data_IF_186197673393
#
_entry.id   IF_186197673393
#
_cell.length_a   1.000
_cell.length_b   1.000
_cell.length_c   1.000
_cell.angle_alpha   90.00
_cell.angle_beta   90.00
_cell.angle_gamma   90.00
#
_symmetry.space_group_name_H-M   'P 1'
#
loop_
_entity.id
_entity.type
_entity.pdbx_description
1 polymer ?
#
# COMPACT_ATOMS: atom_id res chain seq x y z
N UNK A 1 32.42 27.17 36.22
CA UNK A 1 31.45 26.57 34.88
C UNK A 1 30.19 27.01 35.31
N UNK A 2 29.27 27.57 34.72
CA UNK A 2 28.25 27.96 34.62
C UNK A 2 27.38 26.80 34.25
N UNK A 3 26.56 26.03 34.52
CA UNK A 3 25.64 25.23 34.60
C UNK A 3 25.07 25.45 32.81
N UNK A 4 25.30 24.64 32.33
CA UNK A 4 24.61 24.99 30.75
C UNK A 4 23.19 24.65 30.85
N UNK A 5 22.19 25.80 30.54
CA UNK A 5 21.04 25.49 30.83
C UNK A 5 20.13 24.46 29.86
N UNK A 6 20.18 23.29 29.45
CA UNK A 6 19.79 22.62 28.45
C UNK A 6 18.50 22.99 28.60
N UNK A 7 17.82 23.46 27.54
CA UNK A 7 16.43 23.39 27.79
C UNK A 7 15.81 21.91 26.33
N UNK A 8 15.18 21.67 26.40
CA UNK A 8 14.00 20.68 25.55
C UNK A 8 13.13 21.73 24.70
N UNK A 9 13.41 20.95 23.26
CA UNK A 9 12.19 21.59 22.49
C UNK A 9 10.47 21.19 22.57
N UNK A 10 9.85 22.04 23.16
CA UNK A 10 8.62 21.78 23.27
C UNK A 10 7.87 21.28 21.89
N UNK A 11 7.22 20.49 21.95
CA UNK A 11 6.40 20.10 20.37
C UNK A 11 5.21 20.37 20.76
N UNK A 12 4.57 21.21 19.65
CA UNK A 12 3.17 21.65 19.10
C UNK A 12 2.61 20.75 18.93
N UNK A 13 1.46 19.98 19.33
CA UNK A 13 0.89 18.42 18.61
C UNK A 13 0.13 18.78 17.95
N UNK A 14 -0.55 20.02 17.77
CA UNK A 14 -2.16 20.79 16.80
C UNK A 14 -0.55 21.15 15.43
N UNK A 15 0.28 21.52 15.81
CA UNK A 15 1.00 22.37 14.58
C UNK A 15 1.83 21.08 13.73
N UNK A 16 2.07 19.94 14.62
CA UNK A 16 2.25 18.50 13.73
C UNK A 16 0.68 18.17 12.73
N UNK A 17 0.18 17.99 13.72
CA UNK A 17 -1.19 17.60 13.00
C UNK A 17 -1.43 18.49 11.52
N UNK A 18 -1.58 19.24 11.82
CA UNK A 18 -1.79 20.44 10.79
C UNK A 18 -0.73 20.86 9.82
N UNK A 19 0.65 20.40 9.88
CA UNK A 19 1.72 19.83 9.21
C UNK A 19 1.53 18.56 8.32
N UNK A 20 1.33 17.74 9.26
CA UNK A 20 1.01 16.19 8.62
C UNK A 20 -0.41 16.53 7.54
N UNK A 21 -1.34 17.06 7.92
CA UNK A 21 -2.80 17.01 7.26
C UNK A 21 -2.40 17.96 5.78
N UNK A 22 -1.55 19.00 5.69
CA UNK A 22 -1.60 19.62 4.74
C UNK A 22 0.16 19.99 3.65
N UNK A 23 1.07 19.08 4.55
CA UNK A 23 2.27 18.73 3.72
C UNK A 23 2.49 17.51 3.54
N UNK A 24 2.34 16.35 4.20
CA UNK A 24 2.45 14.94 4.72
C UNK A 24 1.44 13.91 3.54
N UNK A 25 0.32 14.21 4.14
CA UNK A 25 -0.77 13.04 3.40
C UNK A 25 -1.36 13.68 2.78
N UNK A 26 -1.71 13.20 1.40
CA UNK A 26 -2.88 13.60 0.37
C UNK A 26 -4.49 14.01 0.99
N UNK A 27 -4.48 13.51 2.19
CA UNK A 27 -6.20 13.92 2.80
C UNK A 27 -6.50 12.99 3.82
N UNK A 28 -7.46 13.29 4.61
CA UNK A 28 -8.02 12.42 5.81
C UNK A 28 -8.70 11.31 5.56
N UNK A 29 -8.58 10.52 4.24
CA UNK A 29 -8.64 9.41 4.02
C UNK A 29 -7.15 8.19 4.67
N UNK A 30 -6.40 8.28 4.92
CA UNK A 30 -4.94 7.97 5.51
C UNK A 30 -5.22 7.72 6.57
N UNK A 31 -6.01 7.83 7.32
CA UNK A 31 -6.51 7.49 8.56
C UNK A 31 -6.64 5.75 8.82
N UNK A 32 -7.61 5.54 7.99
CA UNK A 32 -7.93 3.89 8.02
C UNK A 32 -6.76 3.32 7.48
N UNK A 33 -5.98 3.41 6.58
CA UNK A 33 -4.97 2.95 6.04
C UNK A 33 -3.51 2.96 7.30
N UNK A 34 -3.39 4.15 8.07
CA UNK A 34 -2.60 3.72 9.48
C UNK A 34 -2.96 2.72 9.88
N UNK A 35 -4.39 2.91 10.97
CA UNK A 35 -5.01 2.10 11.17
C UNK A 35 -5.28 0.78 11.07
N UNK A 36 -5.06 -0.05 10.02
CA UNK A 36 -5.02 -1.36 9.37
C UNK A 36 -3.82 -1.69 9.23
N UNK A 37 -2.65 -0.45 9.12
CA UNK A 37 -1.05 -1.24 9.20
C UNK A 37 -0.88 -0.89 10.72
N UNK A 38 -0.96 -0.53 11.61
CA UNK A 38 -1.23 -0.76 12.66
C UNK A 38 -1.44 -2.11 13.29
N UNK A 39 -3.02 -2.76 13.07
CA UNK A 39 -3.21 -4.04 13.36
C UNK A 39 -2.57 -5.12 12.47
N UNK A 40 -1.99 -4.69 11.34
CA UNK A 40 -1.21 -5.64 10.78
C UNK A 40 0.08 -5.98 11.46
N UNK A 41 0.62 -5.22 11.49
CA UNK A 41 2.31 -5.00 12.76
C UNK A 41 1.89 -6.02 13.61
N UNK A 42 0.53 -5.49 14.64
CA UNK A 42 0.14 -6.40 15.46
C UNK A 42 -0.25 -7.45 15.53
N UNK A 43 -0.43 -7.99 14.95
CA UNK A 43 -1.22 -9.29 14.58
C UNK A 43 -0.24 -9.77 13.62
N UNK A 44 0.70 -8.89 13.47
CA UNK A 44 2.21 -10.31 12.91
C UNK A 44 2.74 -10.69 14.14
N UNK A 45 3.47 -9.52 15.08
CA UNK A 45 4.01 -9.70 16.07
C UNK A 45 3.13 -10.86 17.07
N UNK A 46 1.96 -10.83 17.12
CA UNK A 46 1.22 -11.57 17.96
C UNK A 46 1.20 -13.42 17.68
N UNK A 47 1.19 -13.36 16.29
CA UNK A 47 1.52 -14.64 15.19
C UNK A 47 2.72 -15.40 15.94
N UNK A 48 3.93 -14.48 16.11
CA UNK A 48 5.30 -14.80 16.67
C UNK A 48 5.08 -15.10 18.48
N UNK A 49 4.24 -14.46 19.12
CA UNK A 49 4.39 -14.47 20.21
C UNK A 49 3.37 -15.84 20.81
N UNK A 50 2.34 -16.35 19.94
CA UNK A 50 1.59 -17.54 20.25
C UNK A 50 0.65 -18.13 19.19
N UNK A 51 1.38 -18.03 17.69
CA UNK A 51 0.89 -18.20 16.55
C UNK A 51 -0.56 -18.22 15.90
N UNK A 52 -0.68 -17.17 17.05
CA UNK A 52 -2.51 -17.07 16.63
C UNK A 52 -2.75 -15.20 16.17
N UNK A 53 -4.01 -14.79 16.69
CA UNK A 53 -4.21 -13.39 15.55
C UNK A 53 -4.64 -13.59 14.32
N UNK A 54 -5.86 -12.63 13.59
CA UNK A 54 -5.44 -12.61 12.82
C UNK A 54 -6.47 -12.11 11.63
N UNK A 55 -7.44 -11.49 12.63
CA UNK A 55 -8.71 -10.39 12.39
C UNK A 55 -8.79 -9.28 13.18
N UNK A 56 -9.41 -8.46 12.21
CA UNK A 56 -9.59 -6.67 12.33
C UNK A 56 -11.23 -7.08 11.99
N UNK A 57 -11.87 -6.35 12.98
CA UNK A 57 -13.17 -5.79 12.67
C UNK A 57 -13.23 -4.51 12.69
N UNK A 58 -14.16 -3.69 12.10
CA UNK A 58 -14.66 -2.21 11.91
C UNK A 58 -15.93 -2.14 11.99
N UNK A 59 -16.39 -1.28 12.82
CA UNK A 59 -17.65 -0.97 13.32
C UNK A 59 -17.70 0.71 13.01
N UNK A 60 -18.32 0.54 11.57
CA UNK A 60 -18.49 2.24 11.00
C UNK A 60 -19.41 3.03 11.67
N UNK A 61 -19.40 4.17 11.89
CA UNK A 61 -20.49 5.11 12.46
C UNK A 61 -21.93 4.92 11.77
N UNK A 62 -23.03 5.23 12.31
CA UNK A 62 -24.25 4.39 12.27
C UNK A 62 -25.41 5.63 12.59
N UNK A 63 -26.77 5.47 12.20
CA UNK A 63 -27.54 6.37 12.91
C UNK A 63 -28.34 6.28 14.18
N UNK A 64 -27.46 4.94 14.80
CA UNK A 64 -27.82 4.47 16.51
C UNK A 64 -26.28 4.47 16.76
N UNK A 65 -24.75 4.80 16.50
CA UNK A 65 -24.23 5.41 16.93
C UNK A 65 -22.93 6.18 16.40
N UNK A 66 -22.58 6.99 16.95
CA UNK A 66 -22.07 8.40 17.03
C UNK A 66 -20.28 7.38 16.55
N UNK A 67 -19.93 6.40 16.95
CA UNK A 67 -18.72 6.01 17.74
C UNK A 67 -18.31 5.08 16.59
N UNK A 68 -17.22 5.46 15.74
CA UNK A 68 -16.24 4.53 14.85
C UNK A 68 -15.25 3.39 15.79
N UNK A 69 -15.49 2.28 15.35
CA UNK A 69 -14.50 1.26 16.17
C UNK A 69 -13.84 0.38 15.09
N UNK A 70 -12.31 0.46 15.33
CA UNK A 70 -11.57 -0.54 14.62
C UNK A 70 -10.99 -1.54 15.81
N UNK A 71 -11.10 -2.91 15.82
CA UNK A 71 -10.50 -3.78 16.56
C UNK A 71 -9.55 -4.38 15.75
N UNK A 72 -8.47 -4.97 16.49
CA UNK A 72 -7.98 -6.67 15.93
C UNK A 72 -7.33 -7.29 17.23
N UNK A 73 -6.98 -8.29 17.24
CA UNK A 73 -6.38 -10.04 17.48
C UNK A 73 -5.15 -9.78 18.10
N UNK A 74 -4.59 -8.27 17.61
CA UNK A 74 -2.72 -8.31 17.59
C UNK A 74 -2.29 -9.07 19.26
N UNK A 75 -0.76 -8.59 19.15
CA UNK A 75 -0.20 -8.81 20.55
C UNK A 75 -0.41 -7.94 21.77
N UNK A 76 -1.42 -6.60 21.27
CA UNK A 76 -1.65 -5.71 22.53
C UNK A 76 -1.00 -4.63 22.57
N UNK A 77 -1.04 -3.91 23.90
CA UNK A 77 -0.07 -3.02 24.21
C UNK A 77 -0.64 -3.56 25.93
N UNK A 78 0.81 -3.26 26.76
CA UNK A 78 0.70 -2.99 28.14
C UNK A 78 0.53 -1.73 28.18
N UNK A 79 0.48 -1.04 29.86
CA UNK A 79 0.64 0.34 30.03
C UNK A 79 1.58 0.93 30.34
N UNK A 80 2.97 0.25 30.02
CA UNK A 80 4.33 1.00 29.77
C UNK A 80 4.59 1.15 28.37
N UNK A 81 4.36 0.26 27.81
CA UNK A 81 3.83 0.21 25.97
C UNK A 81 2.94 1.37 25.73
N UNK A 82 1.97 1.72 25.70
CA UNK A 82 1.28 2.91 25.30
C UNK A 82 1.62 4.20 26.14
N UNK A 83 1.93 4.45 27.11
CA UNK A 83 3.40 5.83 27.71
C UNK A 83 3.91 6.14 27.00
N UNK A 84 5.00 5.00 26.63
CA UNK A 84 6.44 5.29 26.06
C UNK A 84 5.75 5.26 24.29
N UNK A 85 5.30 4.25 23.54
CA UNK A 85 4.41 5.01 21.99
C UNK A 85 3.79 5.85 21.82
N UNK A 86 2.83 6.03 22.43
CA UNK A 86 1.70 6.96 21.81
C UNK A 86 1.80 8.27 22.74
N UNK A 87 2.61 8.67 23.61
CA UNK A 87 3.42 9.70 24.47
C UNK A 87 4.30 10.41 23.22
N UNK A 88 5.26 9.90 22.62
CA UNK A 88 5.92 10.21 22.23
C UNK A 88 6.37 10.65 20.27
N UNK A 89 5.62 11.27 19.45
CA UNK A 89 5.80 11.70 18.61
C UNK A 89 6.78 11.52 17.92
N UNK A 90 7.04 10.89 16.80
CA UNK A 90 8.05 10.68 15.64
C UNK A 90 9.02 9.25 16.42
N UNK A 91 8.76 8.45 17.61
CA UNK A 91 9.50 7.52 18.09
C UNK A 91 8.79 6.51 17.48
N UNK A 92 9.77 6.06 16.26
CA UNK A 92 8.98 4.74 16.29
C UNK A 92 9.74 3.21 16.90
N UNK A 93 9.24 3.35 17.91
CA UNK A 93 9.89 2.26 19.23
C UNK A 93 9.35 0.83 18.50
N UNK A 94 8.84 0.12 17.56
CA UNK A 94 8.35 -0.67 17.56
C UNK A 94 8.95 -2.04 17.26
N UNK A 95 10.61 -1.32 17.09
CA UNK A 95 11.97 -2.10 16.65
C UNK A 95 12.46 -2.83 18.00
N UNK A 96 12.16 -1.67 19.48
CA UNK A 96 12.78 -2.20 20.56
C UNK A 96 11.17 -3.08 21.06
N UNK A 97 10.21 -2.74 21.01
CA UNK A 97 9.12 -3.64 21.32
C UNK A 97 9.03 -4.81 21.22
N UNK A 98 9.36 -5.42 19.77
CA UNK A 98 9.03 -6.52 19.30
C UNK A 98 9.95 -7.19 18.91
N UNK A 99 11.02 -6.93 18.99
CA UNK A 99 12.10 -7.29 18.42
C UNK A 99 13.06 -7.92 17.47
N UNK A 100 12.00 -7.57 16.31
CA UNK A 100 11.85 -8.19 14.70
C UNK A 100 12.52 -7.39 13.98
N UNK A 101 13.09 -7.99 12.60
CA UNK A 101 13.18 -7.60 11.96
C UNK A 101 12.67 -6.53 11.01
N UNK A 102 13.75 -5.28 10.79
CA UNK A 102 12.42 -4.08 9.53
C UNK A 102 11.86 -4.26 8.73
N UNK A 103 12.01 -5.69 8.34
CA UNK A 103 11.56 -6.16 6.77
C UNK A 103 9.96 -6.57 7.13
N UNK A 104 9.97 -6.72 8.36
CA UNK A 104 7.75 -7.45 8.47
C UNK A 104 6.69 -6.26 9.31
N UNK A 105 7.43 -5.13 9.45
CA UNK A 105 6.56 -4.15 9.76
C UNK A 105 6.60 -3.08 8.82
N UNK A 106 5.14 -2.66 8.76
CA UNK A 106 4.22 -1.56 7.89
C UNK A 106 4.80 -0.03 8.15
N UNK A 107 4.39 -0.38 10.07
CA UNK A 107 4.43 0.91 10.23
C UNK A 107 5.88 1.55 10.93
N UNK A 108 6.34 1.91 10.33
CA UNK A 108 8.02 3.10 10.35
C UNK A 108 8.38 3.87 10.93
N UNK A 109 6.95 5.16 11.00
CA UNK A 109 7.53 6.43 11.12
C UNK A 109 6.55 6.57 12.81
N UNK A 110 6.15 6.05 13.23
CA UNK A 110 5.70 6.40 14.61
C UNK A 110 4.37 7.79 14.41
N UNK A 111 3.90 8.04 13.62
CA UNK A 111 3.10 9.44 13.64
C UNK A 111 1.54 9.15 12.68
N UNK A 112 1.54 7.70 12.58
CA UNK A 112 0.71 6.99 11.60
C UNK A 112 -0.54 6.86 12.67
N UNK A 113 -0.66 7.39 13.94
CA UNK A 113 -1.99 7.72 14.62
C UNK A 113 -2.41 8.60 14.55
N UNK A 114 -1.34 10.03 14.79
CA UNK A 114 -2.40 11.23 14.28
C UNK A 114 -2.68 11.03 13.75
N UNK A 115 -2.34 10.69 12.51
CA UNK A 115 -3.54 10.87 11.33
C UNK A 115 -4.99 10.51 11.58
N UNK A 116 -5.70 10.13 12.85
CA UNK A 116 -6.85 9.87 13.13
C UNK A 116 -7.60 11.32 13.66
N UNK A 117 -6.73 12.12 14.29
CA UNK A 117 -6.76 13.32 14.35
C UNK A 117 -7.27 14.43 13.41
N UNK A 118 -7.58 14.04 11.89
CA UNK A 118 -7.57 14.45 10.62
C UNK A 118 -8.93 14.09 10.97
N UNK A 119 -9.87 12.75 11.63
CA UNK A 119 -10.90 12.70 11.64
C UNK A 119 -11.88 12.61 12.67
N UNK A 120 -11.54 12.94 13.98
CA UNK A 120 -11.50 12.91 15.46
C UNK A 120 -10.67 13.96 15.84
N UNK A 121 -10.74 14.72 16.80
CA UNK A 121 -10.79 15.29 18.19
C UNK A 121 -10.31 14.53 19.22
N UNK A 122 -10.81 13.60 19.19
CA UNK A 122 -10.70 12.14 20.50
C UNK A 122 -9.93 11.14 19.95
N UNK A 123 -9.07 10.51 20.63
CA UNK A 123 -8.57 9.39 20.22
C UNK A 123 -8.63 8.54 21.28
N UNK A 124 -9.83 7.18 21.38
CA UNK A 124 -9.36 6.23 22.33
C UNK A 124 -8.89 4.97 22.20
N UNK A 125 -8.11 4.69 22.87
CA UNK A 125 -7.73 3.23 22.48
C UNK A 125 -8.06 2.19 23.56
N UNK A 126 -8.04 1.40 23.83
CA UNK A 126 -8.46 0.09 24.46
C UNK A 126 -7.40 -1.04 24.55
N UNK A 127 -6.07 -1.47 25.43
CA UNK A 127 -5.30 -2.67 24.54
C UNK A 127 -5.43 -3.73 26.08
N UNK A 128 -5.47 -4.97 25.62
CA UNK A 128 -4.94 -5.95 26.73
C UNK A 128 -3.64 -6.71 25.82
N UNK A 129 -2.68 -7.06 26.57
CA UNK A 129 -1.28 -7.06 25.99
C UNK A 129 -1.27 -9.07 25.73
N UNK A 130 -0.47 -10.05 25.15
CA UNK A 130 -1.03 -11.25 25.16
C UNK A 130 0.31 -11.64 25.62
N UNK A 131 1.52 -10.59 26.25
CA UNK A 131 2.34 -10.85 27.12
C UNK A 131 2.16 -11.05 28.89
N UNK A 132 0.75 -10.43 29.12
CA UNK A 132 -0.18 -10.33 30.41
C UNK A 132 -0.32 -8.85 30.77
N UNK A 133 -0.43 -8.89 32.25
CA UNK A 133 -1.33 -7.46 32.81
C UNK A 133 -2.60 -7.37 32.12
N UNK A 134 -3.01 -6.10 32.99
CA UNK A 134 -3.83 -5.81 33.10
C UNK A 134 -4.73 -4.78 32.05
N UNK A 135 -5.71 -4.96 31.41
CA UNK A 135 -6.28 -3.50 30.71
C UNK A 135 -5.36 -2.78 30.42
N UNK A 136 -5.54 -2.09 29.69
CA UNK A 136 -5.20 -0.39 29.64
C UNK A 136 -6.27 0.23 28.60
N UNK A 137 -6.56 1.89 28.98
CA UNK A 137 -7.17 2.88 28.00
C UNK A 137 -6.13 3.79 28.13
N UNK A 138 -5.90 4.35 26.28
CA UNK A 138 -5.08 5.81 26.37
C UNK A 138 -6.14 6.77 25.77
N UNK A 139 -6.22 7.96 26.49
CA UNK A 139 -7.07 9.44 25.74
C UNK A 139 -6.09 10.26 25.29
N UNK A 140 -6.02 10.27 23.91
CA UNK A 140 -5.55 11.42 23.70
C UNK A 140 -6.44 12.88 22.68
N UNK A 141 -6.22 14.02 22.64
CA UNK A 141 -6.77 14.88 22.35
C UNK A 141 -6.30 15.60 21.57
N UNK A 142 -6.97 16.44 20.18
CA UNK A 142 -6.13 16.93 19.36
C UNK A 142 -5.02 17.74 19.71
N UNK A 143 -5.24 18.59 21.36
CA UNK A 143 -4.52 19.91 21.95
C UNK A 143 -3.03 19.64 22.72
N UNK A 144 -3.23 18.08 22.51
CA UNK A 144 -2.06 17.14 22.78
C UNK A 144 -1.50 17.11 24.02
N UNK A 145 -2.75 17.30 24.59
CA UNK A 145 -3.05 16.07 26.26
C UNK A 145 -3.64 14.63 25.94
N UNK A 146 -3.28 13.87 26.68
CA UNK A 146 -3.44 12.73 26.78
C UNK A 146 -3.53 11.90 28.77
N UNK A 147 -4.79 11.15 28.75
CA UNK A 147 -4.35 10.08 30.06
C UNK A 147 -4.12 8.98 29.73
N UNK A 148 -4.09 8.30 30.52
CA UNK A 148 -3.37 6.56 30.58
C UNK A 148 -4.41 6.09 31.90
N UNK A 149 -5.22 5.29 31.77
CA UNK A 149 -5.86 4.55 33.21
C UNK A 149 -5.89 3.21 32.85
N UNK A 150 -6.46 2.41 33.78
CA UNK A 150 -7.05 0.88 33.50
C UNK A 150 -8.16 0.47 32.95
N UNK A 151 -8.08 0.15 32.12
CA UNK A 151 -9.03 -0.31 31.73
C UNK A 151 -10.69 -0.78 32.23
N UNK A 152 -11.45 -0.16 32.19
CA UNK A 152 -12.51 -0.98 32.51
C UNK A 152 -13.55 -2.43 32.22
N UNK A 153 -13.45 -3.12 32.91
CA UNK A 153 -14.16 -4.54 32.63
C UNK A 153 -12.86 -5.55 32.06
N UNK A 154 -12.92 -6.52 31.53
CA UNK A 154 -12.14 -7.64 31.17
C UNK A 154 -11.87 -7.67 29.51
N UNK A 155 -10.80 -7.03 28.83
CA UNK A 155 -10.50 -6.89 27.69
C UNK A 155 -10.09 -7.84 27.02
N UNK A 156 -10.58 -8.39 25.76
CA UNK A 156 -9.88 -9.84 24.87
C UNK A 156 -8.73 -8.88 24.36
N UNK A 157 -7.30 -9.84 24.29
CA UNK A 157 -6.45 -9.70 23.71
C UNK A 157 -6.44 -9.14 22.40
N UNK A 158 -6.00 -7.63 22.29
CA UNK A 158 -5.67 -7.11 21.23
C UNK A 158 -5.76 -5.83 21.66
N UNK A 159 -6.18 -4.58 20.71
CA UNK A 159 -6.23 -3.40 20.67
C UNK A 159 -7.88 -3.05 19.72
N UNK A 160 -8.42 -2.32 20.62
CA UNK A 160 -9.47 -1.44 19.77
C UNK A 160 -9.21 0.58 20.33
N UNK A 161 -9.80 0.70 19.07
CA UNK A 161 -9.09 2.49 18.54
C UNK A 161 -10.58 2.94 18.44
N UNK A 162 -11.23 3.44 19.14
CA UNK A 162 -12.28 4.44 19.37
C UNK A 162 -11.87 5.54 18.57
N UNK A 163 -13.45 6.02 17.71
CA UNK A 163 -12.65 7.59 16.77
C UNK A 163 -14.92 8.18 17.12
N UNK A 164 -14.45 9.61 17.60
CA UNK A 164 -15.95 9.76 17.38
C UNK A 164 -15.70 11.16 16.14
N UNK A 165 -16.33 11.27 14.94
CA UNK A 165 -16.40 12.34 14.05
C UNK A 165 -16.28 13.39 14.47
N UNK A 166 -15.48 14.22 13.74
CA UNK A 166 -15.47 15.73 13.52
C UNK A 166 -16.51 15.95 12.82
N UNK A 167 -17.24 17.69 13.19
CA UNK A 167 -18.18 17.96 12.86
C UNK A 167 -18.69 17.90 10.75
N UNK A 168 -17.11 17.66 10.36
CA UNK A 168 -17.12 17.83 9.35
C UNK A 168 -16.48 16.69 8.33
N UNK A 169 -16.67 15.14 8.77
CA UNK A 169 -15.31 14.48 8.72
C UNK A 169 -16.30 13.16 8.79
N UNK A 170 -17.93 12.80 9.25
CA UNK A 170 -18.67 12.33 9.58
C UNK A 170 -18.78 11.11 8.67
N UNK A 171 -18.69 11.61 7.59
CA UNK A 171 -19.03 10.78 6.36
C UNK A 171 -17.77 9.86 5.72
N UNK A 172 -16.24 10.18 6.38
CA UNK A 172 -15.56 9.24 6.16
C UNK A 172 -15.50 8.15 6.91
N UNK A 173 -15.95 8.14 8.07
CA UNK A 173 -16.57 7.15 8.86
C UNK A 173 -17.58 6.34 8.71
N UNK A 174 -18.64 6.30 7.59
CA UNK A 174 -19.77 6.07 7.25
C UNK A 174 -19.08 4.48 6.76
N UNK A 175 -20.52 3.49 6.72
CA UNK A 175 -20.14 2.21 6.55
C UNK A 175 -19.60 2.17 4.64
N UNK A 176 -20.47 3.01 3.87
CA UNK A 176 -19.95 3.08 2.41
C UNK A 176 -18.85 3.41 2.36
N UNK A 177 -17.86 4.74 2.79
CA UNK A 177 -16.67 5.31 2.72
C UNK A 177 -15.69 3.96 3.94
N UNK A 178 -15.86 4.20 4.67
CA UNK A 178 -15.32 3.15 5.41
C UNK A 178 -14.89 1.75 4.64
N UNK A 179 -15.77 1.10 3.55
CA UNK A 179 -15.77 -0.32 2.85
C UNK A 179 -14.94 0.11 1.66
N UNK A 180 -15.38 1.09 1.08
CA UNK A 180 -13.97 1.57 -0.11
C UNK A 180 -12.97 2.08 0.40
N UNK A 181 -12.39 2.90 1.55
CA UNK A 181 -11.34 2.93 1.31
C UNK A 181 -10.33 1.38 2.43
N UNK A 182 -11.38 0.78 2.70
CA UNK A 182 -10.46 -0.69 3.18
C UNK A 182 -10.27 -1.14 2.15
N UNK A 183 -11.32 -1.81 1.14
CA UNK A 183 -11.17 -2.49 -0.41
C UNK A 183 -9.79 -1.38 -0.78
N UNK A 184 -10.20 -0.66 -1.22
CA UNK A 184 -8.73 0.63 -1.67
C UNK A 184 -7.35 0.46 -1.42
N UNK A 185 -7.09 0.36 0.01
CA UNK A 185 -6.09 -0.02 0.69
C UNK A 185 -5.30 -1.55 1.52
N UNK A 186 -6.62 -2.41 1.61
CA UNK A 186 -5.94 -3.51 2.51
C UNK A 186 -6.76 -4.61 1.58
N UNK A 187 -7.69 -4.36 0.54
CA UNK A 187 -8.20 -5.80 0.04
C UNK A 187 -7.07 -7.48 0.18
N UNK A 188 -6.02 -6.77 -0.54
CA UNK A 188 -4.84 -8.10 -0.54
C UNK A 188 -3.99 -8.49 1.20
N UNK A 189 -4.42 -7.60 2.49
CA UNK A 189 -3.84 -7.96 3.39
C UNK A 189 -4.01 -9.53 3.77
N UNK A 190 -3.03 -9.98 4.31
CA UNK A 190 -2.90 -11.50 4.85
C UNK A 190 -3.40 -11.76 5.85
N UNK A 191 -4.72 -11.06 5.91
CA UNK A 191 -5.56 -11.15 7.44
C UNK A 191 -6.96 -11.12 6.83
N UNK A 192 -7.87 -11.34 8.24
CA UNK A 192 -9.11 -11.58 7.70
C UNK A 192 -9.76 -9.74 8.35
N UNK A 193 -10.11 -9.10 7.57
CA UNK A 193 -10.88 -7.74 7.31
C UNK A 193 -12.51 -7.43 7.54
N UNK A 194 -13.50 -7.97 8.61
CA UNK A 194 -14.34 -8.01 8.49
C UNK A 194 -15.75 -6.30 9.22
N UNK A 195 -16.01 -6.22 8.67
CA UNK A 195 -16.52 -4.64 8.46
C UNK A 195 -18.54 -4.93 8.86
N UNK A 196 -18.74 -4.65 9.69
CA UNK A 196 -20.32 -4.73 10.46
C UNK A 196 -21.13 -3.82 9.57
N UNK A 197 -22.56 -3.94 8.84
CA UNK A 197 -22.77 -3.87 8.09
C UNK A 197 -24.56 -3.04 8.86
N UNK A 198 -25.12 -1.96 8.38
CA UNK A 198 -26.58 -1.00 9.18
C UNK A 198 -27.24 -2.33 8.78
N UNK A 199 -28.19 -2.23 9.93
CA UNK A 199 -28.98 -3.17 10.10
C UNK A 199 -28.84 -4.33 10.35
N UNK A 200 -27.74 -5.64 11.06
CA UNK A 200 -26.88 -6.76 11.15
C UNK A 200 -26.22 -7.48 9.71
N UNK A 201 -25.46 -8.27 10.51
CA UNK A 201 -24.99 -8.60 9.76
C UNK A 201 -23.68 -8.31 8.89
N UNK A 202 -22.32 -8.87 8.28
CA UNK A 202 -20.54 -8.36 8.08
C UNK A 202 -20.72 -8.69 6.79
N UNK A 203 -19.31 -8.04 6.07
CA UNK A 203 -18.76 -8.04 5.42
C UNK A 203 -17.11 -8.12 5.18
N UNK A 204 -16.76 -9.04 4.34
CA UNK A 204 -15.44 -9.72 4.46
C UNK A 204 -14.80 -8.56 3.32
N UNK A 205 -13.33 -7.75 3.68
CA UNK A 205 -13.19 -6.81 2.88
C UNK A 205 -12.37 -7.65 1.69
N UNK A 206 -10.82 -8.74 2.19
CA UNK A 206 -9.77 -9.30 1.79
C UNK A 206 -10.25 -10.87 0.86
N UNK A 207 -9.19 -10.86 -0.07
CA UNK A 207 -9.22 -11.54 -1.06
C UNK A 207 -7.65 -11.55 -1.62
N UNK A 208 -6.90 -13.07 -2.13
CA UNK A 208 -6.27 -13.35 -2.72
C UNK A 208 -5.65 -12.51 -3.47
N UNK A 209 -4.37 -11.83 -3.86
CA UNK A 209 -3.93 -11.04 -4.66
C UNK A 209 -3.92 -11.78 -6.05
N UNK A 210 -4.47 -11.12 -7.21
CA UNK A 210 -4.82 -11.91 -8.52
C UNK A 210 -3.89 -11.08 -9.25
N UNK A 211 -2.27 -10.74 -8.82
CA UNK A 211 -1.07 -10.44 -9.36
C UNK A 211 -0.05 -11.15 -9.20
N UNK A 212 -0.66 -12.28 -7.71
CA UNK A 212 0.38 -13.01 -7.31
C UNK A 212 0.08 -14.53 -7.81
N UNK A 213 0.70 -15.10 -9.13
CA UNK A 213 0.16 -16.74 -9.11
C UNK A 213 -0.01 -16.79 -10.70
N UNK A 214 -0.74 -17.53 -11.03
CA UNK A 214 -0.72 -17.81 -12.65
C UNK A 214 -1.54 -16.76 -13.39
N UNK A 215 -1.09 -16.40 -14.47
CA UNK A 215 -1.85 -15.26 -15.53
C UNK A 215 -2.81 -15.50 -16.40
N UNK A 216 -2.83 -17.21 -16.72
CA UNK A 216 -4.18 -17.20 -16.94
C UNK A 216 -5.71 -17.61 -16.03
N UNK A 217 -5.08 -17.17 -14.74
CA UNK A 217 -6.25 -17.50 -13.93
C UNK A 217 -7.54 -16.22 -13.83
N UNK A 218 -8.84 -16.43 -13.99
CA UNK A 218 -9.59 -15.36 -14.05
C UNK A 218 -9.60 -14.35 -13.38
N UNK A 219 -9.01 -14.37 -12.19
CA UNK A 219 -9.03 -13.39 -11.12
C UNK A 219 -7.91 -12.06 -11.64
N UNK A 220 -7.02 -12.93 -12.38
CA UNK A 220 -5.47 -12.11 -13.24
C UNK A 220 -6.07 -11.40 -14.09
N UNK A 221 -6.96 -11.95 -15.07
CA UNK A 221 -7.79 -11.13 -16.00
C UNK A 221 -8.63 -10.21 -15.72
N UNK A 222 -9.67 -10.51 -14.64
CA UNK A 222 -10.32 -9.63 -14.58
C UNK A 222 -9.57 -8.22 -14.10
N UNK A 223 -8.62 -8.30 -12.80
CA UNK A 223 -7.79 -7.28 -12.75
C UNK A 223 -7.00 -6.93 -14.13
N UNK A 224 -6.60 -6.99 -14.99
CA UNK A 224 -5.97 -6.43 -16.20
C UNK A 224 -6.78 -5.78 -16.89
N UNK A 225 -8.50 -6.44 -16.76
CA UNK A 225 -9.19 -5.48 -17.29
C UNK A 225 -9.93 -4.24 -16.45
N UNK A 226 -9.30 -4.31 -15.31
CA UNK A 226 -9.31 -3.09 -14.65
C UNK A 226 -8.51 -1.95 -14.73
N UNK A 227 -7.23 -2.99 -14.81
CA UNK A 227 -6.07 -1.65 -14.83
C UNK A 227 -5.98 -1.02 -16.63
N UNK A 228 -6.49 -1.61 -17.22
CA UNK A 228 -6.14 -1.37 -18.98
C UNK A 228 -7.27 -1.23 -19.45
N UNK A 229 -8.09 -1.45 -18.68
CA UNK A 229 -9.46 -0.54 -19.44
C UNK A 229 -10.17 -1.59 -20.53
N UNK A 230 -9.58 -3.09 -20.79
CA UNK A 230 -10.38 -3.97 -21.95
C UNK A 230 -9.26 -5.30 -21.40
N UNK A 231 -9.73 -6.21 -22.09
CA UNK A 231 -8.63 -7.73 -22.00
C UNK A 231 -7.13 -7.14 -22.68
N UNK A 232 -6.52 -7.32 -21.32
CA UNK A 232 -4.80 -7.02 -21.96
C UNK A 232 -4.56 -8.29 -23.36
N UNK A 233 -3.83 -7.82 -24.25
CA UNK A 233 -3.14 -8.53 -25.42
C UNK A 233 -2.62 -9.78 -24.80
N UNK A 234 -1.52 -9.27 -23.14
CA UNK A 234 -1.13 -10.27 -22.46
C UNK A 234 -0.92 -9.80 -21.31
N UNK A 235 -0.43 -10.71 -20.62
CA UNK A 235 -0.17 -10.83 -18.94
C UNK A 235 1.07 -11.53 -19.19
N UNK A 236 1.58 -10.84 -18.40
CA UNK A 236 3.47 -11.23 -18.04
C UNK A 236 3.74 -11.04 -16.32
N UNK A 237 4.13 -12.78 -16.31
CA UNK A 237 4.55 -12.60 -14.80
C UNK A 237 5.97 -11.44 -14.67
N UNK A 238 6.17 -11.21 -13.92
CA UNK A 238 6.89 -10.14 -13.23
C UNK A 238 7.74 -10.24 -11.90
N UNK A 239 9.22 -10.15 -12.26
CA UNK A 239 9.72 -10.16 -10.37
C UNK A 239 11.10 -9.39 -10.26
N UNK A 240 11.60 -9.39 -8.95
CA UNK A 240 12.41 -8.69 -8.61
C UNK A 240 13.22 -9.43 -7.32
N UNK A 241 13.59 -10.43 -7.30
CA UNK A 241 13.66 -11.36 -6.01
C UNK A 241 14.60 -10.35 -5.04
N UNK A 242 15.67 -9.60 -5.46
CA UNK A 242 16.38 -8.89 -4.43
C UNK A 242 15.45 -7.56 -3.32
N UNK A 243 14.56 -7.38 -4.01
CA UNK A 243 13.63 -6.90 -3.34
C UNK A 243 11.73 -7.29 -3.19
N UNK A 244 12.01 -8.85 -2.75
CA UNK A 244 10.88 -9.41 -2.75
C UNK A 244 9.97 -9.07 -3.58
N UNK A 245 10.05 -8.15 -4.97
CA UNK A 245 8.72 -7.92 -5.83
C UNK A 245 8.05 -8.93 -6.83
N UNK A 246 7.05 -8.93 -6.67
CA UNK A 246 6.20 -9.97 -7.55
C UNK A 246 5.21 -9.25 -8.17
N UNK A 247 4.56 -9.83 -9.03
CA UNK A 247 3.72 -9.23 -9.59
C UNK A 247 3.38 -9.00 -11.24
N UNK A 248 2.07 -8.83 -12.01
CA UNK A 248 1.76 -9.08 -13.40
C UNK A 248 2.29 -7.38 -13.82
N UNK A 249 2.82 -7.53 -15.24
CA UNK A 249 2.50 -6.33 -16.28
C UNK A 249 1.52 -6.86 -17.19
N UNK A 250 0.42 -5.94 -17.22
CA UNK A 250 -0.83 -5.63 -18.40
C UNK A 250 -0.02 -5.11 -19.74
N UNK A 251 -0.37 -6.33 -20.67
CA UNK A 251 0.47 -5.52 -21.65
C UNK A 251 -0.92 -5.20 -22.75
N UNK A 252 -1.01 -3.73 -23.21
CA UNK A 252 -2.02 -2.77 -23.45
C UNK A 252 -2.33 -3.52 -24.91
N UNK A 253 -4.08 -3.24 -25.13
CA UNK A 253 -4.40 -3.80 -26.57
C UNK A 253 -4.49 -3.20 -27.64
N UNK A 254 -4.55 -1.90 -27.39
CA UNK A 254 -3.92 -0.83 -27.93
C UNK A 254 -2.81 0.17 -28.09
N UNK A 255 -1.84 0.69 -28.88
CA UNK A 255 -1.26 1.84 -28.84
C UNK A 255 -1.57 2.78 -27.83
N UNK A 256 -0.92 3.09 -27.00
CA UNK A 256 -0.99 4.18 -25.74
C UNK A 256 -0.97 5.76 -26.76
N UNK A 257 -1.95 7.11 -26.46
CA UNK A 257 -1.39 7.75 -26.63
C UNK A 257 -0.03 8.55 -26.66
N UNK A 258 0.93 9.18 -27.42
CA UNK A 258 2.27 9.64 -27.12
C UNK A 258 2.89 9.99 -26.21
N UNK A 259 1.68 11.16 -25.32
CA UNK A 259 2.27 11.72 -23.95
C UNK A 259 1.32 10.30 -22.80
N UNK A 260 1.25 9.40 -22.77
CA UNK A 260 1.09 8.15 -21.64
C UNK A 260 2.37 7.91 -21.33
N UNK A 261 2.23 8.24 -20.02
CA UNK A 261 3.13 7.80 -18.96
C UNK A 261 2.67 6.34 -18.95
N UNK A 262 3.95 5.64 -18.20
CA UNK A 262 3.79 4.17 -17.34
C UNK A 262 2.60 4.99 -16.01
N UNK A 263 1.96 3.61 -15.79
CA UNK A 263 1.69 3.52 -14.56
C UNK A 263 1.60 2.05 -14.05
N UNK A 264 2.40 2.36 -12.71
CA UNK A 264 2.57 0.83 -11.68
C UNK A 264 1.70 1.21 -10.68
N UNK A 265 0.75 -0.10 -10.45
CA UNK A 265 0.22 0.15 -8.87
C UNK A 265 0.92 -0.59 -8.09
N UNK A 266 1.31 0.22 -6.67
CA UNK A 266 2.20 -0.61 -6.34
C UNK A 266 1.65 -1.27 -4.74
N UNK A 267 2.10 -2.12 -4.34
CA UNK A 267 1.81 -2.95 -2.78
C UNK A 267 2.95 -3.15 -2.30
N UNK A 268 3.02 -2.50 -0.84
CA UNK A 268 3.87 -3.00 0.10
C UNK A 268 3.39 -3.41 1.04
N UNK A 269 4.16 -4.84 1.50
CA UNK A 269 3.44 -5.98 1.99
C UNK A 269 2.26 -6.30 1.65
N UNK A 270 1.41 -6.28 0.13
CA UNK A 270 0.01 -6.18 0.10
C UNK A 270 -0.84 -5.25 0.29
N UNK A 271 -0.43 -4.05 0.88
CA UNK A 271 -1.17 -3.24 1.40
C UNK A 271 -0.60 -2.50 -0.08
N UNK A 272 -1.70 -1.10 -0.07
CA UNK A 272 -2.08 -0.61 -1.59
C UNK A 272 -1.00 0.79 -0.86
N UNK A 273 0.22 1.01 -1.42
CA UNK A 273 1.18 2.16 -1.33
C UNK A 273 0.64 3.56 -1.80
N UNK A 274 0.62 2.94 -3.33
CA UNK A 274 0.00 4.23 -4.44
C UNK A 274 -0.81 3.61 -5.72
N UNK A 275 -1.59 3.89 -6.07
CA UNK A 275 -2.11 3.49 -7.63
C UNK A 275 -1.58 3.93 -8.80
N UNK A 276 -0.87 4.75 -8.52
CA UNK A 276 0.19 4.95 -9.80
C UNK A 276 2.08 5.50 -9.35
N UNK A 277 2.55 4.73 -9.84
CA UNK A 277 4.12 5.04 -9.60
C UNK A 277 4.49 5.41 -11.36
N UNK A 278 5.42 6.08 -11.68
CA UNK A 278 5.46 6.68 -12.76
C UNK A 278 6.56 5.97 -13.22
N UNK A 279 8.02 5.84 -12.49
CA UNK A 279 9.26 5.55 -13.21
C UNK A 279 9.51 4.30 -12.56
N UNK A 280 8.48 3.07 -12.22
CA UNK A 280 9.30 1.52 -11.51
C UNK A 280 9.23 0.80 -13.01
N UNK A 281 8.95 0.90 -14.17
CA UNK A 281 9.35 0.04 -15.21
C UNK A 281 10.27 0.78 -16.42
N UNK A 282 11.14 0.68 -16.95
CA UNK A 282 11.64 1.45 -18.10
C UNK A 282 10.76 2.09 -18.56
N UNK A 283 11.24 3.12 -19.31
CA UNK A 283 10.83 4.27 -20.37
C UNK A 283 10.41 3.88 -21.68
N UNK A 284 10.51 2.88 -22.22
CA UNK A 284 10.34 2.12 -23.30
C UNK A 284 9.66 0.66 -23.03
N UNK A 285 8.75 0.87 -21.68
CA UNK A 285 8.09 -0.34 -21.52
C UNK A 285 6.62 0.69 -21.55
N UNK A 286 6.14 1.13 -21.97
CA UNK A 286 5.36 2.59 -21.92
C UNK A 286 3.83 1.47 -22.82
N UNK A 287 4.18 0.26 -23.13
CA UNK A 287 3.25 0.15 -23.17
C UNK A 287 2.59 -1.25 -22.25
N UNK A 288 2.79 -1.13 -21.05
CA UNK A 288 2.36 -1.96 -20.31
C UNK A 288 1.83 -1.16 -19.20
N UNK A 289 0.63 -1.92 -18.30
CA UNK A 289 0.79 -1.46 -16.86
C UNK A 289 1.11 -2.01 -15.81
N UNK A 290 1.46 -2.19 -14.77
CA UNK A 290 1.78 -3.19 -14.18
C UNK A 290 1.34 -3.37 -12.74
N UNK A 291 1.24 -4.20 -11.76
CA UNK A 291 0.37 -4.12 -10.45
C UNK A 291 0.92 -5.23 -9.72
N UNK A 292 2.16 -4.62 -8.60
CA UNK A 292 2.82 -5.56 -7.88
C UNK A 292 2.60 -5.55 -6.38
N UNK A 293 3.33 -6.26 -5.69
CA UNK A 293 3.73 -6.76 -4.47
C UNK A 293 5.48 -6.21 -3.76
N UNK A 294 5.62 -5.59 -3.08
CA UNK A 294 7.25 -5.73 -2.22
C UNK A 294 7.29 -5.72 -1.16
N UNK A 295 8.27 -6.08 -0.90
CA UNK A 295 8.81 -6.30 0.80
C UNK A 295 9.94 -5.16 1.29
N UNK A 296 11.07 -5.01 0.05
CA UNK A 296 12.26 -4.30 0.02
C UNK A 296 12.48 -2.55 -0.64
N UNK A 297 11.37 -2.53 -1.13
CA UNK A 297 11.47 -1.09 -1.41
C UNK A 297 11.12 -0.09 -0.32
N UNK A 298 11.92 1.16 -0.06
CA UNK A 298 11.49 1.75 1.25
C UNK A 298 10.36 2.96 0.31
N UNK A 299 9.33 2.99 1.31
CA UNK A 299 8.01 4.11 0.64
C UNK A 299 8.57 5.70 1.18
N UNK A 300 8.32 6.60 0.47
CA UNK A 300 8.39 7.85 1.38
C UNK A 300 7.60 8.00 2.61
N UNK A 301 8.07 9.35 3.49
CA UNK A 301 7.10 9.20 4.41
C UNK A 301 5.83 9.41 4.56
N UNK A 302 5.06 10.22 3.43
CA UNK A 302 3.82 10.37 3.23
C UNK A 302 3.17 8.60 2.89
N UNK A 303 4.38 7.60 2.53
CA UNK A 303 3.66 6.17 1.84
C UNK A 303 2.92 6.14 0.77
N UNK A 304 2.69 7.56 -0.18
CA UNK A 304 2.45 7.95 -1.53
C UNK A 304 3.40 7.58 -2.91
N UNK A 305 4.72 7.47 -2.71
CA UNK A 305 5.73 7.15 -3.37
C UNK A 305 7.12 6.48 -2.50
N UNK A 306 7.68 5.99 -3.66
CA UNK A 306 8.77 5.28 -3.26
C UNK A 306 10.12 5.99 -3.44
N UNK A 307 10.98 5.81 -2.48
CA UNK A 307 12.51 6.39 -2.71
C UNK A 307 13.12 5.97 -3.32
N UNK A 308 13.62 7.07 -4.49
CA UNK A 308 14.80 7.14 -5.31
C UNK A 308 16.24 6.50 -4.82
N UNK A 309 16.16 5.20 -4.83
CA UNK A 309 17.47 4.69 -4.64
C UNK A 309 17.84 3.40 -5.43
N UNK A 310 19.03 2.82 -5.08
CA UNK A 310 19.89 1.72 -5.37
C UNK A 310 18.67 0.16 -5.89
N UNK A 311 18.10 0.15 -5.20
CA UNK A 311 16.98 -1.01 -4.31
C UNK A 311 15.77 -0.70 -5.92
N UNK A 312 15.09 0.98 -6.10
CA UNK A 312 14.54 0.85 -6.60
C UNK A 312 15.25 0.49 -8.55
N UNK A 313 16.33 1.25 -8.74
CA UNK A 313 16.77 1.22 -9.69
C UNK A 313 17.22 -0.75 -10.18
N UNK A 314 17.42 -1.20 -9.03
CA UNK A 314 17.98 -2.46 -9.34
C UNK A 314 16.62 -3.00 -9.56
N UNK A 315 15.43 -3.03 -9.21
CA UNK A 315 14.12 -3.79 -9.20
C UNK A 315 13.47 -3.22 -10.51
N UNK A 316 13.81 -1.77 -11.19
CA UNK A 316 13.66 -1.41 -12.62
C UNK A 316 13.93 -2.30 -13.52
N UNK A 317 15.25 -2.49 -13.38
CA UNK A 317 16.17 -3.27 -14.04
C UNK A 317 15.88 -4.64 -14.22
N UNK A 318 15.27 -5.33 -13.71
CA UNK A 318 15.14 -6.96 -13.27
C UNK A 318 13.40 -6.87 -13.49
N UNK A 319 13.03 -5.58 -13.80
CA UNK A 319 11.33 -6.04 -14.06
C UNK A 319 11.50 -5.62 -15.37
N UNK A 320 12.22 -4.73 -16.18
CA UNK A 320 12.36 -4.41 -17.74
C UNK A 320 13.07 -5.17 -18.55
N UNK A 321 13.68 -6.10 -17.73
CA UNK A 321 14.29 -7.86 -18.02
C UNK A 321 13.33 -8.85 -18.37
N UNK A 322 12.54 -8.93 -17.46
CA UNK A 322 11.40 -9.77 -17.79
C UNK A 322 10.82 -9.57 -18.66
N UNK A 323 10.18 -7.94 -18.95
CA UNK A 323 9.21 -7.58 -20.14
C UNK A 323 10.15 -7.83 -21.53
N UNK A 324 11.59 -7.51 -21.40
CA UNK A 324 12.05 -7.63 -22.69
C UNK A 324 12.26 -9.12 -23.15
N UNK A 325 12.62 -9.91 -22.09
CA UNK A 325 12.73 -11.98 -22.25
C UNK A 325 11.37 -12.17 -22.61
N UNK A 326 9.88 -11.76 -22.04
CA UNK A 326 8.77 -12.17 -22.72
C UNK A 326 9.02 -11.40 -24.31
N UNK A 327 9.57 -10.33 -25.02
CA UNK A 327 9.31 -9.75 -26.59
C UNK A 327 10.06 -10.78 -27.24
N UNK A 328 11.32 -11.42 -26.49
CA UNK A 328 11.96 -12.45 -27.49
C UNK A 328 11.27 -13.29 -27.64
N UNK A 329 10.55 -14.07 -26.38
CA UNK A 329 10.32 -15.64 -26.40
C UNK A 329 9.33 -15.49 -27.30
N UNK A 330 8.15 -14.14 -27.29
CA UNK A 330 7.09 -14.20 -28.14
C UNK A 330 7.65 -14.36 -29.42
N UNK A 331 8.70 -13.91 -30.06
CA UNK A 331 9.22 -14.12 -31.16
C UNK A 331 9.93 -15.81 -31.49
N UNK A 332 10.10 -16.34 -30.47
CA UNK A 332 10.71 -17.17 -30.78
C UNK A 332 9.96 -18.35 -31.07
N UNK A 333 8.98 -18.25 -30.06
CA UNK A 333 7.57 -19.26 -30.18
C UNK A 333 6.22 -18.93 -30.87
N UNK A 334 5.94 -18.05 -31.01
CA UNK A 334 4.69 -17.23 -31.68
C UNK A 334 4.93 -15.85 -32.28
N UNK A 335 5.98 -16.23 -33.56
CA UNK A 335 5.38 -14.91 -34.48
C UNK A 335 4.60 -14.58 -35.28
N UNK A 336 3.24 -14.82 -35.28
CA UNK A 336 2.61 -14.08 -35.40
C UNK A 336 1.80 -13.45 -34.46
N UNK A 337 1.91 -13.81 -32.86
CA UNK A 337 1.71 -12.90 -32.44
C UNK A 337 2.13 -12.30 -31.81
N UNK A 338 3.97 -11.99 -32.14
CA UNK A 338 4.87 -11.09 -32.10
C UNK A 338 4.13 -9.73 -33.22
N UNK A 339 3.72 -9.99 -34.44
CA UNK A 339 3.52 -9.37 -35.97
C UNK A 339 2.27 -8.00 -34.90
N UNK A 340 1.60 -9.18 -34.81
CA UNK A 340 0.23 -8.49 -34.18
C UNK A 340 0.73 -7.34 -33.21
N UNK A 341 1.85 -7.70 -32.06
CA UNK A 341 2.09 -6.48 -30.81
C UNK A 341 2.70 -5.55 -31.80
N UNK A 342 3.83 -6.11 -32.79
CA UNK A 342 4.69 -4.76 -33.39
C UNK A 342 3.20 -3.86 -33.91
N UNK A 343 2.53 -4.30 -34.85
CA UNK A 343 1.54 -3.60 -35.42
C UNK A 343 0.86 -2.52 -34.59
N UNK A 344 0.50 -3.13 -33.27
CA UNK A 344 -0.49 -2.42 -32.00
C UNK A 344 0.35 -1.29 -31.93
N UNK A 345 1.96 -1.50 -31.25
CA UNK A 345 2.75 -0.72 -30.96
C UNK A 345 3.82 -0.04 -32.41
N UNK A 346 3.47 0.34 -32.98
CA UNK A 346 4.45 0.08 -34.30
C UNK A 346 5.24 1.84 -33.90
N UNK A 347 4.42 2.76 -33.70
CA UNK A 347 5.25 4.37 -33.68
C UNK A 347 6.27 4.33 -32.36
N UNK A 348 5.61 3.28 -31.54
CA UNK A 348 6.48 3.80 -30.36
C UNK A 348 7.68 2.53 -30.02
N UNK A 349 7.15 1.67 -30.81
CA UNK A 349 8.37 0.79 -30.74
C UNK A 349 9.40 1.44 -31.91
N UNK A 350 9.15 2.03 -32.84
CA UNK A 350 9.84 2.74 -33.56
C UNK A 350 10.84 3.52 -32.78
N UNK A 351 10.27 4.83 -31.98
CA UNK A 351 10.98 5.54 -30.98
C UNK A 351 12.29 4.92 -29.78
N UNK A 352 11.88 3.56 -29.34
CA UNK A 352 12.72 2.84 -28.48
C UNK A 352 14.16 2.52 -29.38
N UNK A 353 13.68 1.98 -30.58
CA UNK A 353 14.92 1.27 -31.35
C UNK A 353 15.96 2.39 -31.56
N UNK A 354 15.68 3.62 -31.83
CA UNK A 354 16.58 4.77 -31.62
C UNK A 354 17.44 4.89 -30.40
N UNK A 355 16.88 4.30 -29.39
CA UNK A 355 17.36 4.31 -27.82
C UNK A 355 18.33 2.77 -26.97
N UNK A 356 17.92 1.56 -28.02
CA UNK A 356 18.01 0.39 -27.64
C UNK A 356 18.54 -0.56 -28.17
N UNK A 357 19.68 -0.75 -28.51
CA UNK A 357 20.27 -1.39 -29.54
C UNK A 357 20.03 -2.68 -29.50
N UNK A 358 19.72 -3.55 -28.65
CA UNK A 358 19.61 -5.05 -28.33
C UNK A 358 18.12 -4.94 -28.60
N UNK A 359 17.14 -4.53 -28.25
CA UNK A 359 15.87 -4.33 -28.86
C UNK A 359 15.75 -4.22 -30.47
N UNK A 360 16.72 -3.06 -30.87
CA UNK A 360 16.45 -2.95 -32.11
C UNK A 360 16.43 -3.77 -33.20
N UNK A 361 17.86 -4.91 -33.16
CA UNK A 361 18.34 -6.19 -33.43
C UNK A 361 17.32 -7.14 -33.43
N UNK A 362 16.40 -7.06 -32.40
CA UNK A 362 15.13 -8.37 -32.24
C UNK A 362 14.05 -7.75 -33.07
N UNK A 363 13.43 -6.05 -33.18
CA UNK A 363 12.08 -5.68 -33.54
C UNK A 363 12.51 -5.20 -34.60
N UNK A 364 13.53 -4.59 -35.04
CA UNK A 364 13.44 -3.92 -36.74
C UNK A 364 12.99 -4.99 -37.69
N UNK A 365 13.16 -6.67 -37.94
CA UNK A 365 13.25 -7.19 -38.86
C UNK A 365 11.10 -6.64 -38.92
N UNK A 366 10.81 -6.65 -37.87
CA UNK A 366 9.29 -7.03 -37.71
C UNK A 366 8.66 -5.67 -38.22
N UNK A 367 9.49 -3.99 -37.84
CA UNK A 367 9.05 -2.87 -38.10
C UNK A 367 8.36 -2.55 -39.55
N UNK A 368 7.44 -1.86 -40.29
CA UNK A 368 7.47 -1.42 -41.42
C UNK A 368 7.51 0.12 -41.59
N UNK A 369 7.79 0.45 -42.59
CA UNK A 369 7.66 1.99 -42.66
C UNK A 369 7.38 2.51 -44.05
N UNK A 370 6.75 3.27 -44.18
CA UNK A 370 5.80 4.25 -45.05
C UNK A 370 7.16 4.52 -46.39
N UNK A 371 6.98 4.30 -47.35
CA UNK A 371 8.00 4.47 -48.62
C UNK A 371 7.23 4.67 -49.78
N UNK A 372 8.11 5.25 -50.85
CA UNK A 372 7.40 5.46 -52.26
C UNK A 372 6.69 4.44 -52.77
N UNK A 373 7.35 3.10 -52.63
CA UNK A 373 6.63 1.80 -53.13
C UNK A 373 5.35 1.18 -51.81
N UNK A 374 4.57 1.97 -50.74
CA UNK A 374 3.79 1.02 -49.81
C UNK A 374 4.58 0.96 -48.56
N UNK A 375 3.52 0.08 -47.97
CA UNK A 375 3.96 0.26 -46.71
C UNK A 375 5.11 -1.15 -46.71
N UNK A 376 6.36 -0.92 -46.33
CA UNK A 376 7.53 -2.40 -46.69
C UNK A 376 7.85 -2.32 -44.78
N UNK A 377 8.12 -3.77 -44.99
CA UNK A 377 9.11 -4.26 -43.80
C UNK A 377 10.52 -3.47 -43.99
N UNK A 378 11.36 -3.38 -42.75
CA UNK A 378 12.74 -3.01 -42.95
C UNK A 378 14.03 -3.95 -43.25
#
# INVERSE_FOLDING_TARGET
>A
MPDDDVRSFQVDLRGVVDLLSRHIYSGPRVYLRELLQNAMDAITARREVDGTGGTVRITPISDTSDEFVLTDDGVGLTADEVADLLATVGRSSKRDLFDLPRSDYLGQFGIGLLSCFMVSDTIVIRSRSARGGRGVQWTGRSDGTFTVTEAEGELPIGTSVHLRPRFDQGDLLRTASVVALAKSFARYLPLRILIDLPGGGETSITEDPPFIGPVDAPAAIALGREVVGAIPFEIIPISAPGTGTVGHAYVLPSAPPPTARQATRVHLGRMLLAERVDDLLPDWAFFVRAVIDTSGLNPTASREAIVEDDALEHTREQLGAAIRRWVLDLGLTQPHRLAQFVAIHDVALKSIVLHDDELAGFIVPWLSVETTLGRMRV
#
